data_IF_120889803532
#
_entry.id   IF_120889803532
#
_cell.length_a   1.000
_cell.length_b   1.000
_cell.length_c   1.000
_cell.angle_alpha   90.00
_cell.angle_beta   90.00
_cell.angle_gamma   90.00
#
_symmetry.space_group_name_H-M   'P 1'
#
loop_
_entity.id
_entity.type
_entity.pdbx_description
1 polymer ?
#
# COMPACT_ATOMS: atom_id res chain seq x y z
N UNK A 1 14.07 23.03 -14.07
CA UNK A 1 13.86 21.70 -13.40
C UNK A 1 13.70 21.39 -12.12
N UNK A 2 12.63 21.78 -11.54
CA UNK A 2 12.91 20.96 -10.10
C UNK A 2 12.41 19.47 -9.88
N UNK A 3 13.73 18.69 -9.07
CA UNK A 3 13.32 17.58 -8.79
C UNK A 3 11.59 17.35 -7.76
N UNK A 4 11.00 16.49 -8.19
CA UNK A 4 9.82 16.09 -7.63
C UNK A 4 10.23 15.57 -6.19
N UNK A 5 9.91 16.44 -5.03
CA UNK A 5 9.88 16.11 -3.64
C UNK A 5 8.89 15.69 -2.98
N UNK A 6 7.41 15.66 -3.17
CA UNK A 6 6.22 15.46 -3.30
C UNK A 6 5.98 13.59 -4.37
N UNK A 7 5.45 12.91 -3.82
CA UNK A 7 5.17 11.50 -4.63
C UNK A 7 3.54 11.90 -5.46
N UNK A 8 3.80 12.15 -6.71
CA UNK A 8 3.07 12.33 -7.98
C UNK A 8 3.32 11.08 -8.43
N UNK A 9 2.25 10.76 -9.03
CA UNK A 9 1.67 9.97 -10.19
C UNK A 9 1.14 10.44 -11.46
N UNK A 10 1.46 10.25 -12.70
CA UNK A 10 1.06 10.39 -13.95
C UNK A 10 0.40 9.27 -13.99
N UNK A 11 -1.23 9.61 -14.32
CA UNK A 11 -2.16 8.56 -14.85
C UNK A 11 -2.61 8.59 -15.77
N UNK A 12 -2.63 6.89 -16.65
CA UNK A 12 -2.75 6.75 -17.68
C UNK A 12 -3.98 5.54 -17.81
N UNK A 13 -5.04 6.00 -19.15
CA UNK A 13 -5.23 4.57 -19.83
C UNK A 13 -4.67 3.77 -21.13
N UNK A 14 -4.45 2.57 -20.99
CA UNK A 14 -3.71 1.65 -21.70
C UNK A 14 -4.66 0.95 -22.45
N UNK A 15 -4.76 0.22 -23.47
CA UNK A 15 -5.67 -0.93 -24.08
C UNK A 15 -4.82 -2.11 -24.12
N UNK A 16 -5.43 -2.77 -23.32
CA UNK A 16 -4.97 -4.39 -22.93
C UNK A 16 -5.91 -5.33 -22.92
N UNK A 17 -6.27 -6.00 -23.63
CA UNK A 17 -7.38 -7.35 -23.99
C UNK A 17 -8.38 -6.42 -24.61
N UNK A 18 -8.88 -5.79 -25.14
CA UNK A 18 -9.84 -5.24 -25.61
C UNK A 18 -10.49 -4.49 -24.44
N UNK A 19 -9.84 -3.80 -23.58
CA UNK A 19 -10.21 -2.69 -22.84
C UNK A 19 -9.29 -2.10 -22.55
N UNK A 20 -9.64 -1.14 -21.64
CA UNK A 20 -8.93 -0.03 -21.21
C UNK A 20 -8.59 -0.17 -19.73
N UNK A 21 -7.05 -0.64 -19.41
CA UNK A 21 -6.57 -0.74 -18.17
C UNK A 21 -5.57 0.25 -17.39
N UNK A 22 -5.91 1.10 -16.21
CA UNK A 22 -5.05 2.24 -15.90
C UNK A 22 -3.66 1.86 -15.75
N UNK A 23 -3.13 2.44 -15.96
CA UNK A 23 -1.48 2.78 -15.72
C UNK A 23 -1.13 3.48 -15.05
N UNK A 24 0.12 3.78 -14.33
CA UNK A 24 0.60 5.14 -13.62
C UNK A 24 2.29 5.01 -13.98
N UNK A 25 2.74 6.39 -13.91
CA UNK A 25 3.93 6.54 -13.68
C UNK A 25 4.42 7.77 -12.65
N UNK A 26 5.74 7.34 -12.06
CA UNK A 26 5.99 8.48 -11.05
C UNK A 26 6.47 9.53 -12.01
N UNK A 27 6.02 10.80 -11.38
CA UNK A 27 6.70 11.85 -11.37
C UNK A 27 8.05 12.28 -10.85
N UNK A 28 8.98 12.34 -12.16
CA UNK A 28 10.52 12.44 -11.34
C UNK A 28 10.66 14.41 -11.10
N UNK A 29 9.98 14.80 -11.99
CA UNK A 29 10.62 16.49 -11.91
C UNK A 29 9.32 16.95 -12.26
N UNK A 30 9.78 18.56 -12.29
CA UNK A 30 8.74 19.61 -12.83
C UNK A 30 9.93 20.29 -13.77
N UNK A 31 8.95 20.59 -15.07
CA UNK A 31 10.28 21.44 -15.86
C UNK A 31 9.85 22.96 -15.19
N UNK A 32 10.14 24.19 -16.11
CA UNK A 32 10.17 25.46 -15.55
C UNK A 32 8.57 26.30 -15.43
N UNK A 33 8.27 25.12 -16.01
CA UNK A 33 6.83 25.72 -16.80
C UNK A 33 5.63 25.14 -15.78
N UNK A 34 6.11 24.20 -14.69
CA UNK A 34 5.32 23.43 -13.96
C UNK A 34 4.65 22.32 -14.61
N UNK A 35 5.44 21.60 -15.36
CA UNK A 35 4.69 20.11 -16.23
C UNK A 35 5.17 19.55 -15.50
N UNK A 36 4.71 18.20 -14.94
CA UNK A 36 5.28 17.04 -14.50
C UNK A 36 6.08 16.39 -15.36
N UNK A 37 7.09 15.90 -15.13
CA UNK A 37 7.71 14.95 -16.11
C UNK A 37 7.88 13.44 -15.70
N UNK A 38 7.62 12.86 -16.59
CA UNK A 38 8.00 11.43 -16.28
C UNK A 38 8.64 10.56 -17.20
N UNK A 39 9.49 9.26 -17.00
CA UNK A 39 10.29 8.34 -17.55
C UNK A 39 9.34 8.12 -19.09
N UNK A 40 10.25 8.62 -20.37
CA UNK A 40 10.24 7.60 -21.53
C UNK A 40 10.77 6.33 -21.76
N UNK A 41 10.37 5.50 -21.10
CA UNK A 41 11.32 3.95 -20.95
C UNK A 41 12.26 4.01 -22.52
N UNK A 42 11.12 4.05 -23.59
CA UNK A 42 11.90 3.58 -24.50
C UNK A 42 13.51 4.86 -25.36
N UNK A 43 13.51 6.22 -24.70
CA UNK A 43 14.18 7.16 -24.96
C UNK A 43 15.55 6.76 -24.11
N UNK A 44 15.22 6.63 -22.51
CA UNK A 44 15.74 7.36 -21.43
C UNK A 44 15.44 8.56 -20.84
N UNK A 45 14.59 9.13 -21.40
CA UNK A 45 14.73 10.81 -21.42
C UNK A 45 13.32 11.51 -20.25
N UNK A 46 13.15 12.31 -19.96
CA UNK A 46 12.23 12.99 -19.21
C UNK A 46 11.19 13.42 -20.29
N UNK A 47 10.61 13.48 -20.27
CA UNK A 47 9.49 14.04 -21.22
C UNK A 47 7.91 14.63 -20.69
N UNK A 48 7.11 15.23 -20.74
CA UNK A 48 6.15 16.14 -20.01
C UNK A 48 5.02 14.50 -20.31
N UNK A 49 4.48 14.50 -18.86
CA UNK A 49 3.52 13.61 -18.72
C UNK A 49 2.01 13.72 -19.84
N UNK A 50 1.82 15.05 -19.96
CA UNK A 50 0.82 14.73 -21.02
C UNK A 50 1.41 15.33 -22.24
N UNK A 51 2.26 14.43 -22.69
CA UNK A 51 2.65 14.35 -24.21
C UNK A 51 2.71 12.65 -24.26
N UNK A 52 2.69 11.99 -23.09
CA UNK A 52 2.40 10.44 -23.31
C UNK A 52 0.79 10.09 -23.54
N UNK A 53 0.67 9.17 -24.32
CA UNK A 53 -0.90 9.23 -24.82
C UNK A 53 -1.21 8.49 -23.60
N UNK A 54 -3.15 9.05 -23.57
CA UNK A 54 -3.69 8.53 -23.02
C UNK A 54 -3.87 8.82 -21.76
N UNK A 55 -3.26 9.82 -21.33
CA UNK A 55 -2.76 10.48 -20.09
C UNK A 55 -4.33 10.98 -19.34
N UNK A 56 -4.80 10.94 -18.69
CA UNK A 56 -6.10 11.08 -17.66
C UNK A 56 -5.67 12.58 -16.31
N UNK A 57 -4.44 12.55 -16.15
CA UNK A 57 -3.93 13.02 -14.91
C UNK A 57 -2.99 12.89 -13.81
N UNK A 58 -2.84 14.00 -12.76
CA UNK A 58 -2.00 13.72 -12.05
C UNK A 58 -2.79 12.84 -10.87
N UNK A 59 -2.26 12.16 -9.60
CA UNK A 59 -2.68 12.01 -8.32
C UNK A 59 -1.66 11.57 -7.62
N UNK A 60 -1.35 11.98 -6.24
CA UNK A 60 -0.94 11.16 -5.20
C UNK A 60 -0.73 10.19 -4.98
N UNK A 61 0.79 9.85 -5.51
CA UNK A 61 1.31 8.58 -5.11
C UNK A 61 1.68 7.99 -3.89
N UNK A 62 1.07 6.48 -3.46
CA UNK A 62 1.99 5.93 -1.89
C UNK A 62 3.32 6.47 -1.71
N UNK A 63 3.52 6.88 -0.50
CA UNK A 63 4.61 6.92 0.18
C UNK A 63 5.67 5.08 0.02
N UNK A 64 6.93 5.35 -0.76
CA UNK A 64 7.27 3.77 -0.81
C UNK A 64 7.80 3.50 0.54
N UNK A 65 8.12 2.05 0.69
CA UNK A 65 8.43 1.40 1.62
C UNK A 65 10.45 1.51 1.73
N UNK A 66 10.27 2.11 2.78
CA UNK A 66 11.89 2.32 2.95
C UNK A 66 12.81 1.53 4.29
N UNK A 67 11.93 0.68 4.61
CA UNK A 67 12.12 -0.02 5.80
C UNK A 67 10.96 -1.30 6.37
N UNK A 68 11.88 -1.81 7.19
CA UNK A 68 11.19 -3.03 7.89
C UNK A 68 11.30 -2.86 9.40
N UNK A 69 10.61 -2.96 10.55
CA UNK A 69 11.05 -3.82 11.53
C UNK A 69 9.99 -4.97 11.60
N UNK A 70 10.81 -5.86 12.43
CA UNK A 70 10.26 -6.78 13.09
C UNK A 70 9.24 -7.19 13.41
N UNK A 71 8.25 -7.96 13.13
CA UNK A 71 6.73 -8.55 13.81
C UNK A 71 7.13 -8.14 15.77
N UNK A 72 7.95 -8.94 15.69
CA UNK A 72 8.42 -8.71 17.59
C UNK A 72 7.42 -9.48 18.20
N UNK A 73 6.76 -10.25 17.91
CA UNK A 73 5.66 -11.35 18.56
C UNK A 73 4.89 -10.45 18.90
N UNK A 74 4.38 -9.40 17.57
CA UNK A 74 3.04 -9.17 17.47
C UNK A 74 2.07 -10.31 16.63
N UNK A 75 0.58 -10.02 17.24
CA UNK A 75 -0.13 -11.32 16.00
C UNK A 75 -1.08 -10.02 15.45
N UNK A 76 -1.65 -10.47 14.53
CA UNK A 76 -2.90 -10.28 13.97
C UNK A 76 -4.46 -11.26 13.97
N UNK A 77 -5.11 -10.48 14.69
CA UNK A 77 -6.24 -10.80 14.65
C UNK A 77 -7.62 -10.94 13.57
N UNK A 78 -7.39 -12.00 13.02
CA UNK A 78 -9.02 -11.86 12.26
C UNK A 78 -10.23 -12.68 12.85
N UNK A 79 -11.72 -11.92 12.60
CA UNK A 79 -12.66 -12.40 12.69
C UNK A 79 -13.67 -13.05 11.50
N UNK A 80 -13.97 -14.10 11.18
CA UNK A 80 -15.20 -15.06 10.49
C UNK A 80 -16.32 -14.25 11.20
N UNK A 81 -17.23 -13.89 9.80
CA UNK A 81 -18.82 -13.90 9.99
C UNK A 81 -19.55 -14.66 11.09
N UNK A 82 -18.99 -16.15 11.32
CA UNK A 82 -19.47 -17.16 12.08
C UNK A 82 -18.68 -16.85 13.39
N UNK A 83 -18.16 -15.60 14.15
CA UNK A 83 -17.74 -15.55 14.77
C UNK A 83 -16.46 -16.33 15.48
N UNK A 84 -15.62 -16.92 14.67
CA UNK A 84 -14.41 -17.61 14.84
C UNK A 84 -13.72 -16.64 14.66
N UNK A 85 -12.67 -16.70 15.98
CA UNK A 85 -11.27 -15.88 15.84
C UNK A 85 -10.22 -16.70 15.65
N UNK A 86 -9.03 -15.95 14.50
CA UNK A 86 -7.87 -16.87 14.31
C UNK A 86 -6.61 -15.53 14.26
N UNK A 87 -5.85 -16.08 14.89
CA UNK A 87 -4.91 -14.99 15.15
C UNK A 87 -3.79 -15.46 14.17
N UNK A 88 -2.84 -14.48 13.63
CA UNK A 88 -1.39 -15.03 12.77
C UNK A 88 -0.21 -14.30 12.84
N UNK A 89 0.61 -14.45 13.50
CA UNK A 89 2.00 -13.82 13.79
C UNK A 89 2.02 -12.62 12.93
N UNK A 90 2.25 -11.69 13.07
CA UNK A 90 3.01 -10.56 12.42
C UNK A 90 4.23 -10.66 12.05
N UNK A 91 4.89 -10.53 10.92
CA UNK A 91 6.17 -10.61 10.35
C UNK A 91 6.88 -9.51 10.19
N UNK A 92 6.41 -8.49 10.23
CA UNK A 92 6.52 -7.34 10.01
C UNK A 92 5.69 -6.27 10.26
N UNK A 93 6.60 -4.65 10.16
CA UNK A 93 5.94 -3.44 9.90
C UNK A 93 6.58 -3.00 9.22
N UNK A 94 6.01 -2.63 8.06
CA UNK A 94 7.16 -1.75 6.73
C UNK A 94 6.89 -0.29 7.24
N UNK A 95 7.69 0.39 7.06
CA UNK A 95 8.08 2.05 7.14
C UNK A 95 8.19 2.45 5.79
N UNK A 96 7.16 3.27 6.03
CA UNK A 96 6.96 4.31 4.74
C UNK A 96 7.96 5.90 4.70
N UNK A 97 7.94 6.39 3.67
CA UNK A 97 8.83 7.20 3.29
C UNK A 97 8.47 8.28 4.74
N UNK A 98 6.88 8.81 4.81
CA UNK A 98 6.38 9.41 5.43
C UNK A 98 6.68 9.06 7.10
N UNK A 99 7.08 7.69 7.18
CA UNK A 99 6.95 7.56 8.86
C UNK A 99 5.64 6.32 8.65
N UNK A 100 4.45 6.02 8.37
CA UNK A 100 3.60 6.07 7.70
C UNK A 100 3.83 4.34 8.45
N UNK A 101 3.52 3.63 9.41
CA UNK A 101 3.81 2.13 9.33
C UNK A 101 2.63 1.01 9.58
N UNK A 102 2.57 0.20 8.42
CA UNK A 102 2.07 -0.86 7.91
C UNK A 102 2.32 -2.41 8.66
N UNK A 103 1.16 -3.02 9.27
CA UNK A 103 1.57 -4.44 9.69
C UNK A 103 1.23 -5.42 8.53
N UNK A 104 2.36 -6.11 8.43
CA UNK A 104 2.19 -7.26 7.50
C UNK A 104 2.40 -8.84 8.62
N UNK A 105 1.84 -9.55 8.06
CA UNK A 105 1.32 -10.65 8.51
C UNK A 105 1.68 -11.70 7.19
N UNK A 106 1.28 -13.01 7.43
CA UNK A 106 1.79 -13.66 6.30
C UNK A 106 0.76 -15.16 5.72
N UNK A 107 0.17 -15.52 4.89
CA UNK A 107 -0.20 -16.69 4.92
C UNK A 107 0.43 -18.05 5.46
N UNK A 108 -0.27 -19.33 5.10
CA UNK A 108 0.58 -20.46 5.14
C UNK A 108 1.40 -21.09 4.16
N UNK A 109 1.16 -20.38 2.72
CA UNK A 109 1.79 -19.85 1.45
C UNK A 109 3.26 -19.19 1.23
N UNK A 110 3.21 -18.02 2.65
CA UNK A 110 4.39 -17.19 2.53
C UNK A 110 4.11 -16.37 1.74
N UNK A 111 2.79 -15.85 1.60
CA UNK A 111 2.47 -14.24 0.82
C UNK A 111 2.14 -13.80 1.80
N UNK A 112 2.92 -12.40 1.68
CA UNK A 112 3.10 -11.21 2.81
C UNK A 112 2.02 -10.47 2.26
N UNK A 113 1.08 -9.86 2.82
CA UNK A 113 0.34 -8.93 2.96
C UNK A 113 -0.30 -7.86 3.80
N UNK A 114 -0.43 -6.38 3.72
CA UNK A 114 -1.04 -5.33 4.92
C UNK A 114 -2.00 -6.35 5.26
N UNK A 115 -1.68 -6.65 6.56
CA UNK A 115 -2.96 -7.01 7.51
C UNK A 115 -4.54 -6.20 7.27
N UNK A 116 -4.23 -4.90 7.39
CA UNK A 116 -5.12 -4.08 7.75
C UNK A 116 -6.20 -4.09 6.30
N UNK A 117 -5.63 -4.53 4.82
CA UNK A 117 -6.12 -4.74 3.47
C UNK A 117 -7.35 -5.49 3.79
N UNK A 118 -7.54 -6.82 4.52
CA UNK A 118 -8.23 -8.06 5.22
C UNK A 118 -9.17 -7.39 5.28
N UNK A 119 -10.54 -7.63 4.82
CA UNK A 119 -12.49 -7.90 5.25
C UNK A 119 -12.36 -8.12 6.75
N UNK A 120 -11.69 -9.27 7.28
CA UNK A 120 -12.16 -9.48 8.24
C UNK A 120 -11.21 -9.34 9.35
N UNK A 121 -10.33 -8.26 9.26
CA UNK A 121 -9.33 -7.62 10.19
C UNK A 121 -10.28 -6.80 11.33
N UNK A 122 -9.43 -7.86 12.81
CA UNK A 122 -10.09 -7.30 13.98
C UNK A 122 -9.49 -6.50 14.62
N UNK A 123 -7.81 -6.95 14.70
CA UNK A 123 -7.30 -6.01 15.20
C UNK A 123 -5.83 -6.31 15.91
N UNK A 124 -4.44 -5.57 16.37
CA UNK A 124 -3.25 -5.84 16.50
C UNK A 124 -3.28 -6.83 18.07
N UNK A 125 -2.87 -7.56 18.15
CA UNK A 125 -2.15 -8.20 19.95
C UNK A 125 -1.38 -8.09 20.07
N UNK A 126 -0.60 -7.37 21.20
CA UNK A 126 0.35 -6.94 21.62
C UNK A 126 1.31 -8.25 22.33
N UNK A 127 2.30 -8.06 22.38
CA UNK A 127 3.47 -9.19 22.78
C UNK A 127 3.09 -9.27 24.23
N UNK A 128 2.61 -10.35 24.69
CA UNK A 128 1.74 -11.23 26.19
C UNK A 128 0.84 -10.70 26.66
N UNK A 129 -0.25 -10.28 25.31
CA UNK A 129 -1.39 -9.68 25.42
C UNK A 129 -2.25 -11.05 25.57
N UNK A 130 -2.94 -11.41 26.68
CA UNK A 130 -4.24 -12.60 26.62
C UNK A 130 -5.18 -12.50 25.80
N UNK A 131 -5.33 -13.02 24.90
CA UNK A 131 -6.52 -13.19 24.14
C UNK A 131 -7.93 -12.62 25.02
N UNK A 132 -7.84 -11.90 24.76
CA UNK A 132 -9.48 -11.18 25.34
C UNK A 132 -10.83 -12.14 24.82
N UNK A 133 -10.70 -13.03 25.76
CA UNK A 133 -12.01 -14.20 25.60
C UNK A 133 -13.22 -13.18 26.28
N UNK A 134 -14.03 -13.89 24.86
CA UNK A 134 -15.26 -12.93 24.50
C UNK A 134 -16.16 -12.76 25.70
N UNK A 135 -16.52 -11.48 25.73
CA UNK A 135 -17.21 -11.26 27.28
C UNK A 135 -18.75 -11.75 27.32
N UNK A 136 -19.24 -12.76 27.43
CA UNK A 136 -20.09 -13.59 27.63
C UNK A 136 -21.11 -12.66 28.51
N UNK A 137 -21.90 -11.61 27.49
CA UNK A 137 -22.69 -10.54 28.55
C UNK A 137 -24.31 -11.79 28.52
N UNK A 138 -23.68 -12.52 29.44
CA UNK A 138 -25.28 -13.06 30.13
C UNK A 138 -25.41 -11.93 31.19
N UNK A 139 -26.52 -10.84 30.63
CA UNK A 139 -27.23 -10.58 31.54
C UNK A 139 -28.94 -10.88 31.56
N UNK A 140 -29.38 -11.38 32.87
CA UNK A 140 -30.56 -11.74 33.28
C UNK A 140 -31.70 -11.16 33.02
#
# INVERSE_FOLDING_TARGET
MIPAQHLYRANYQQEKGGGMVPRSKPVIAWDDEGQALVVDERSGRLVPANNVRNFTGLSEGEHPVVGAIPGGGWSVRFKSPDGTVMEDPLVAWTVRSDGTLTPVDTDSEGECQPSTAMSNFDGLVGPGAQARTAQSDSSV
#
